data_IF_505544046605
#
_entry.id   IF_505544046605
#
_cell.length_a   1.000
_cell.length_b   1.000
_cell.length_c   1.000
_cell.angle_alpha   90.00
_cell.angle_beta   90.00
_cell.angle_gamma   90.00
#
_symmetry.space_group_name_H-M   'P 1'
#
loop_
_entity.id
_entity.type
_entity.pdbx_description
1 polymer ?
#
# COMPACT_ATOMS: atom_id res chain seq x y z
N UNK A 1 16.58 27.11 -13.84
CA UNK A 1 15.51 27.23 -13.58
C UNK A 1 13.55 26.88 -14.13
N UNK A 2 13.50 27.97 -15.34
CA UNK A 2 12.64 27.97 -16.07
C UNK A 2 12.04 26.61 -16.94
N UNK A 3 12.82 25.70 -17.23
CA UNK A 3 13.33 24.81 -18.19
C UNK A 3 12.31 23.60 -17.43
N UNK A 4 12.89 23.31 -16.18
CA UNK A 4 12.67 22.32 -15.24
C UNK A 4 11.08 22.77 -14.62
N UNK A 5 10.19 23.86 -14.17
CA UNK A 5 9.31 24.47 -14.02
C UNK A 5 8.45 23.71 -15.14
N UNK A 6 8.87 23.96 -16.71
CA UNK A 6 7.76 24.07 -17.65
C UNK A 6 8.03 22.34 -17.69
N UNK A 7 8.87 21.46 -17.71
CA UNK A 7 9.12 20.18 -17.65
C UNK A 7 8.20 19.43 -16.88
N UNK A 8 8.14 20.19 -15.21
CA UNK A 8 7.08 19.30 -14.40
C UNK A 8 5.70 19.44 -14.76
N UNK A 9 5.57 20.92 -14.98
CA UNK A 9 4.11 21.27 -15.61
C UNK A 9 3.46 20.48 -16.73
N UNK A 10 4.43 19.98 -17.98
CA UNK A 10 3.73 19.58 -18.88
C UNK A 10 3.51 17.90 -18.15
N UNK A 11 4.34 17.38 -17.52
CA UNK A 11 4.38 16.15 -17.03
C UNK A 11 3.32 15.38 -15.90
N UNK A 12 2.65 16.65 -15.31
CA UNK A 12 1.52 17.04 -14.26
C UNK A 12 0.01 16.92 -15.02
N UNK A 13 0.17 17.86 -15.83
CA UNK A 13 -1.10 17.60 -17.06
C UNK A 13 -1.15 16.81 -17.81
N UNK A 14 0.22 16.35 -18.40
CA UNK A 14 -0.42 14.84 -19.21
C UNK A 14 -1.08 13.34 -18.20
N UNK A 15 -0.89 13.75 -16.72
CA UNK A 15 -1.48 12.10 -15.73
C UNK A 15 -2.95 13.13 -14.95
N UNK A 16 -3.39 14.02 -15.89
CA UNK A 16 -4.95 14.52 -15.35
C UNK A 16 -5.56 13.53 -16.25
N UNK A 17 -6.69 13.18 -15.58
CA UNK A 17 -8.04 12.31 -16.34
C UNK A 17 -9.03 13.51 -17.27
N UNK A 18 -9.58 12.81 -18.17
CA UNK A 18 -10.57 13.54 -18.89
C UNK A 18 -11.51 14.76 -18.06
N UNK A 19 -12.02 14.02 -16.70
CA UNK A 19 -12.57 14.59 -15.92
C UNK A 19 -11.97 15.82 -14.78
N UNK A 20 -10.97 16.10 -15.04
CA UNK A 20 -10.18 17.33 -14.80
C UNK A 20 -9.41 17.21 -13.23
N UNK A 21 -9.32 15.57 -12.78
CA UNK A 21 -8.30 15.20 -11.42
C UNK A 21 -7.07 14.53 -11.65
N UNK A 22 -6.16 14.11 -11.05
CA UNK A 22 -5.30 13.34 -10.67
C UNK A 22 -5.46 12.35 -10.17
N UNK A 23 -5.11 10.85 -10.13
CA UNK A 23 -5.28 9.74 -9.37
C UNK A 23 -3.55 9.35 -9.38
N UNK A 24 -3.26 9.29 -8.56
CA UNK A 24 -2.01 8.81 -7.93
C UNK A 24 -2.27 7.51 -6.95
N UNK A 25 -0.88 6.46 -6.89
CA UNK A 25 -0.88 5.83 -6.08
C UNK A 25 -0.78 6.29 -4.33
N UNK A 26 -1.10 5.79 -3.41
CA UNK A 26 -1.29 6.22 -1.81
C UNK A 26 -0.13 4.78 -1.56
N UNK A 27 0.51 5.28 -1.64
CA UNK A 27 1.39 4.25 -0.75
C UNK A 27 1.13 4.51 1.16
N UNK A 28 0.89 3.38 2.07
CA UNK A 28 0.67 2.87 2.68
C UNK A 28 1.60 1.69 3.73
N UNK A 29 1.14 2.00 4.53
CA UNK A 29 1.78 0.38 5.79
C UNK A 29 0.86 -0.90 5.07
N UNK A 30 1.38 -2.06 5.30
CA UNK A 30 0.68 -3.81 5.09
C UNK A 30 -0.61 -3.67 5.86
N UNK A 31 -1.08 -2.77 6.65
CA UNK A 31 -2.06 -3.17 7.62
C UNK A 31 -3.08 -3.02 7.14
N UNK A 32 -3.91 -2.20 5.66
CA UNK A 32 -4.75 -2.42 5.09
C UNK A 32 -5.16 -3.62 4.38
N UNK A 33 -3.60 -4.11 3.79
CA UNK A 33 -4.07 -5.72 3.29
C UNK A 33 -4.23 -6.63 4.59
N UNK A 34 -3.72 -6.54 6.00
CA UNK A 34 -4.08 -7.69 6.69
C UNK A 34 -5.39 -7.32 7.44
N UNK A 35 -5.90 -6.16 7.74
CA UNK A 35 -6.70 -5.84 8.07
C UNK A 35 -8.08 -6.49 6.79
N UNK A 36 -8.28 -6.30 6.03
CA UNK A 36 -8.60 -6.65 5.04
C UNK A 36 -9.21 -8.29 4.73
N UNK A 37 -7.74 -8.79 4.78
CA UNK A 37 -7.94 -10.24 5.09
C UNK A 37 -8.33 -10.91 5.94
N UNK A 38 -8.47 -10.51 6.96
CA UNK A 38 -8.92 -10.85 8.22
C UNK A 38 -10.43 -10.92 8.42
N UNK A 39 -11.07 -9.59 7.78
CA UNK A 39 -12.40 -9.05 7.64
C UNK A 39 -13.20 -10.28 6.45
N UNK A 40 -12.07 -10.08 5.12
CA UNK A 40 -13.35 -11.32 4.53
C UNK A 40 -13.13 -12.48 4.57
N UNK A 41 -12.03 -13.13 5.93
CA UNK A 41 -12.38 -14.33 6.55
C UNK A 41 -13.36 -14.31 7.34
N UNK A 42 -13.90 -12.97 8.36
CA UNK A 42 -15.06 -12.84 9.25
C UNK A 42 -16.12 -12.68 8.42
N UNK A 43 -16.24 -12.19 7.44
CA UNK A 43 -17.48 -12.17 6.62
C UNK A 43 -17.81 -13.33 5.95
N UNK A 44 -17.01 -14.39 5.98
CA UNK A 44 -17.13 -15.62 4.91
C UNK A 44 -17.42 -15.50 3.28
N UNK A 45 -16.36 -14.02 2.84
CA UNK A 45 -16.71 -14.15 1.41
C UNK A 45 -15.30 -13.83 0.92
N UNK A 46 -14.77 -15.20 1.39
CA UNK A 46 -12.74 -14.80 0.92
C UNK A 46 -13.08 -15.04 -0.16
N UNK A 47 -12.06 -14.45 -1.48
CA UNK A 47 -11.77 -14.21 -2.70
C UNK A 47 -10.24 -14.56 -2.61
N UNK A 48 -9.83 -15.97 -3.17
CA UNK A 48 -8.29 -16.87 -2.86
C UNK A 48 -7.67 -15.80 -3.46
N UNK A 49 -7.98 -15.21 -4.72
CA UNK A 49 -7.28 -14.25 -5.88
C UNK A 49 -6.44 -13.19 -5.09
N UNK A 50 -7.72 -12.44 -4.67
CA UNK A 50 -7.81 -10.96 -3.77
C UNK A 50 -6.75 -11.58 -2.89
N UNK A 51 -7.04 -12.29 -1.58
CA UNK A 51 -6.55 -12.69 -0.87
C UNK A 51 -4.69 -13.38 -0.69
N UNK A 52 -4.40 -13.78 -2.23
CA UNK A 52 -2.48 -14.04 -2.26
C UNK A 52 -2.36 -12.77 -2.65
N UNK A 53 -2.76 -12.04 -3.51
CA UNK A 53 -2.36 -10.77 -3.66
C UNK A 53 -1.96 -9.96 -2.62
N UNK A 54 -3.45 -9.79 -1.55
CA UNK A 54 -2.72 -9.26 0.03
C UNK A 54 -1.76 -9.85 0.34
N UNK A 55 -1.05 -11.40 0.82
CA UNK A 55 -0.79 -11.94 1.52
C UNK A 55 0.92 -11.41 0.91
N UNK A 56 0.90 -11.54 -0.42
CA UNK A 56 2.02 -11.38 -1.42
C UNK A 56 2.59 -9.77 -0.84
N UNK A 57 1.82 -9.08 -0.91
CA UNK A 57 1.91 -7.47 -0.25
C UNK A 57 2.34 -7.38 0.80
N UNK A 58 1.74 -7.76 1.99
CA UNK A 58 2.35 -7.49 3.46
C UNK A 58 4.21 -8.81 3.32
N UNK A 59 4.14 -10.00 3.22
CA UNK A 59 5.64 -10.47 2.84
C UNK A 59 6.44 -9.32 2.44
N UNK A 60 5.74 -9.27 0.92
CA UNK A 60 7.18 -7.95 0.34
C UNK A 60 7.57 -6.97 1.40
N UNK A 61 6.74 -6.43 2.37
CA UNK A 61 7.33 -5.25 3.59
C UNK A 61 7.86 -6.04 4.78
N UNK A 62 7.93 -7.37 5.08
CA UNK A 62 8.79 -8.16 6.22
C UNK A 62 9.86 -6.75 6.06
N UNK A 63 10.78 -6.37 7.26
CA UNK A 63 11.70 -5.95 8.10
C UNK A 63 12.56 -7.59 7.83
N UNK A 64 13.78 -7.14 8.29
CA UNK A 64 15.11 -8.39 8.42
C UNK A 64 14.72 -8.94 9.94
N UNK A 65 14.35 -7.94 10.82
CA UNK A 65 14.27 -8.47 12.20
C UNK A 65 12.44 -9.20 11.98
N UNK A 66 12.15 -9.49 10.87
CA UNK A 66 10.72 -10.39 11.14
C UNK A 66 9.30 -9.29 11.11
N UNK A 67 9.19 -8.49 11.59
CA UNK A 67 8.13 -7.20 12.19
C UNK A 67 7.82 -6.37 10.97
N UNK A 68 7.28 -5.35 10.77
CA UNK A 68 6.41 -4.41 10.00
C UNK A 68 6.29 -3.24 10.54
N UNK A 69 6.60 -2.38 9.81
CA UNK A 69 6.83 -1.01 10.22
C UNK A 69 5.56 0.33 9.32
N UNK A 70 5.17 0.96 9.85
CA UNK A 70 3.88 2.35 9.32
C UNK A 70 4.61 3.29 8.69
N UNK A 71 5.66 3.34 8.42
CA UNK A 71 6.25 3.85 7.03
C UNK A 71 7.52 3.42 6.89
N UNK A 72 7.93 4.26 5.45
CA UNK A 72 9.06 3.88 4.70
C UNK A 72 10.69 3.91 5.89
N UNK A 73 11.37 2.47 5.95
CA UNK A 73 12.69 2.92 6.65
C UNK A 73 12.68 3.23 8.32
N UNK A 74 10.98 2.97 8.71
CA UNK A 74 11.38 3.19 10.14
C UNK A 74 11.25 1.57 10.36
N UNK A 75 11.55 1.21 12.00
CA UNK A 75 11.54 -0.01 13.32
C UNK A 75 10.13 -0.64 12.65
N UNK A 76 10.11 -1.89 13.15
CA UNK A 76 9.29 -2.63 13.12
C UNK A 76 8.09 -2.56 14.01
N UNK A 77 6.94 -2.20 14.39
CA UNK A 77 5.72 -1.53 14.88
C UNK A 77 4.98 -2.63 15.10
N UNK A 78 4.40 -3.02 16.41
CA UNK A 78 3.73 -4.17 17.59
C UNK A 78 2.33 -3.87 16.80
N UNK A 79 1.69 -3.30 16.59
CA UNK A 79 0.26 -3.45 16.11
C UNK A 79 0.70 -3.74 14.51
N UNK A 80 1.30 -3.32 13.75
CA UNK A 80 1.43 -3.56 12.00
C UNK A 80 1.58 -4.95 12.15
N UNK A 81 2.88 -5.44 13.13
CA UNK A 81 3.54 -6.57 12.68
C UNK A 81 2.75 -8.15 13.43
N UNK A 82 1.66 -7.58 14.49
CA UNK A 82 0.75 -8.33 15.00
C UNK A 82 0.04 -8.97 13.91
N UNK A 83 -1.23 -7.88 13.11
CA UNK A 83 -1.84 -7.82 11.92
C UNK A 83 -1.67 -8.34 10.83
N UNK A 84 0.21 -8.22 10.87
CA UNK A 84 0.61 -9.26 9.50
C UNK A 84 0.82 -10.22 9.75
N UNK A 85 1.11 -10.97 10.54
CA UNK A 85 1.42 -12.15 11.24
C UNK A 85 0.45 -12.71 11.38
N UNK A 86 -0.57 -12.72 11.64
CA UNK A 86 -2.41 -13.14 11.39
C UNK A 86 -2.93 -13.24 10.57
N UNK A 87 -2.85 -12.26 9.43
CA UNK A 87 -3.22 -12.06 7.82
C UNK A 87 -2.76 -13.40 7.52
#
# INVERSE_FOLDING_TARGET
MGRAISLAQKNLLRQQKPDGHWCGELLVDSTLCSDYVVFMHWCGEVDAHLQRRCVRHILKRQLPDGGWNIYHGGPSEINASVKAYFA
#
